data_IF_031922437888
#
_entry.id   IF_031922437888
#
_cell.length_a   1.000
_cell.length_b   1.000
_cell.length_c   1.000
_cell.angle_alpha   90.00
_cell.angle_beta   90.00
_cell.angle_gamma   90.00
#
_symmetry.space_group_name_H-M   'P 1'
#
loop_
_entity.id
_entity.type
_entity.pdbx_description
1 polymer ?
#
# COMPACT_ATOMS: atom_id res chain seq x y z
N UNK A 1 -24.09 21.77 0.25
CA UNK A 1 -24.20 20.53 1.25
C UNK A 1 -25.30 19.19 1.52
N UNK A 2 -26.41 19.68 1.39
CA UNK A 2 -27.21 18.36 1.36
C UNK A 2 -27.80 17.21 0.50
N UNK A 3 -26.85 17.87 -0.90
CA UNK A 3 -26.95 16.83 -1.44
C UNK A 3 -26.21 15.73 -0.98
N UNK A 4 -24.86 16.30 -0.91
CA UNK A 4 -23.91 14.59 -0.60
C UNK A 4 -24.25 14.05 0.82
N UNK A 5 -24.72 14.71 1.80
CA UNK A 5 -25.36 13.90 3.16
C UNK A 5 -26.27 13.09 3.12
N UNK A 6 -26.96 13.34 1.69
CA UNK A 6 -27.96 12.07 1.65
C UNK A 6 -27.67 10.61 0.82
N UNK A 7 -27.07 11.18 -0.15
CA UNK A 7 -25.76 10.07 -0.70
C UNK A 7 -25.05 9.57 0.28
N UNK A 8 -24.49 9.53 1.35
CA UNK A 8 -23.69 9.33 2.35
C UNK A 8 -24.80 8.68 3.38
N UNK A 9 -25.68 8.78 3.30
CA UNK A 9 -26.64 7.75 4.67
C UNK A 9 -27.18 6.62 3.66
N UNK A 10 -27.70 6.99 2.50
CA UNK A 10 -27.31 5.24 1.40
C UNK A 10 -26.41 4.47 1.45
N UNK A 11 -25.24 4.95 1.68
CA UNK A 11 -24.12 4.38 1.48
C UNK A 11 -23.83 3.14 2.97
N UNK A 12 -24.29 4.41 4.35
CA UNK A 12 -24.79 3.34 5.43
C UNK A 12 -25.73 2.55 5.39
N UNK A 13 -26.48 2.65 5.35
CA UNK A 13 -27.96 1.77 5.29
C UNK A 13 -27.24 0.21 4.16
N UNK A 14 -26.67 0.75 3.37
CA UNK A 14 -25.86 -0.48 2.34
C UNK A 14 -25.21 -0.95 3.33
N UNK A 15 -24.19 -0.18 3.57
CA UNK A 15 -22.94 -0.81 4.77
C UNK A 15 -23.36 -1.74 5.73
N UNK A 16 -24.60 -1.56 6.38
CA UNK A 16 -25.41 -2.75 7.38
C UNK A 16 -26.01 -3.92 7.00
N UNK A 17 -26.45 -3.98 5.40
CA UNK A 17 -26.31 -5.18 4.75
C UNK A 17 -25.07 -6.55 3.93
N UNK A 18 -25.02 -7.52 3.96
CA UNK A 18 -24.09 -8.25 3.62
C UNK A 18 -23.93 -8.00 2.29
N UNK A 19 -24.60 -7.54 1.74
CA UNK A 19 -24.67 -7.31 -0.24
C UNK A 19 -24.12 -5.99 -0.32
N UNK A 20 -24.18 -4.82 0.62
CA UNK A 20 -23.54 -3.71 0.71
C UNK A 20 -21.73 -3.88 1.19
N UNK A 21 -21.83 -4.52 1.91
CA UNK A 21 -20.49 -4.91 2.31
C UNK A 21 -19.31 -6.01 1.55
N UNK A 22 -20.24 -6.51 0.25
CA UNK A 22 -19.73 -7.02 -0.40
C UNK A 22 -19.38 -6.48 -1.40
N UNK A 23 -20.23 -5.26 -1.71
CA UNK A 23 -19.74 -4.46 -3.39
C UNK A 23 -18.77 -3.15 -2.49
N UNK A 24 -18.43 -2.80 -1.37
CA UNK A 24 -17.80 -2.24 -0.97
C UNK A 24 -16.64 -3.26 -0.72
N UNK A 25 -16.37 -4.14 -0.33
CA UNK A 25 -15.08 -4.94 -0.79
C UNK A 25 -14.53 -5.19 -2.15
N UNK A 26 -15.58 -5.27 -3.05
CA UNK A 26 -15.41 -5.08 -4.55
C UNK A 26 -14.82 -3.74 -4.82
N UNK A 27 -15.04 -2.64 -4.41
CA UNK A 27 -14.77 -1.02 -4.77
C UNK A 27 -13.18 -1.31 -4.10
N UNK A 28 -12.96 -1.73 -2.82
CA UNK A 28 -11.80 -1.18 -1.77
C UNK A 28 -11.21 -2.42 -2.98
N UNK A 29 -11.53 -3.54 -3.34
CA UNK A 29 -10.49 -4.64 -4.08
C UNK A 29 -9.75 -3.62 -5.46
N UNK A 30 -10.88 -3.60 -6.08
CA UNK A 30 -10.15 -2.42 -7.22
C UNK A 30 -9.43 -1.59 -6.72
N UNK A 31 -9.50 -0.44 -5.93
CA UNK A 31 -8.61 0.94 -5.41
C UNK A 31 -7.29 0.26 -5.55
N UNK A 32 -7.29 -0.96 -4.45
CA UNK A 32 -6.25 -1.82 -3.81
C UNK A 32 -5.11 -1.99 -5.22
N UNK A 33 -5.90 -3.03 -6.29
CA UNK A 33 -5.53 -3.28 -7.48
C UNK A 33 -4.62 -2.31 -8.29
N UNK A 34 -5.46 -0.71 -8.57
CA UNK A 34 -4.85 0.62 -8.92
C UNK A 34 -3.71 0.91 -8.17
N UNK A 35 -4.21 1.11 -6.97
CA UNK A 35 -2.72 1.60 -6.19
C UNK A 35 -1.22 0.33 -6.11
N UNK A 36 -1.55 -1.01 -5.92
CA UNK A 36 -0.32 -1.55 -6.50
C UNK A 36 -0.26 -1.49 -7.86
N UNK A 37 -1.02 -1.06 -8.98
CA UNK A 37 -0.31 -1.20 -9.86
C UNK A 37 0.66 0.15 -10.11
N UNK A 38 -0.04 0.88 -9.58
CA UNK A 38 0.62 2.35 -9.47
C UNK A 38 1.74 2.43 -9.05
N UNK A 39 2.11 1.96 -7.70
CA UNK A 39 2.98 1.77 -7.45
C UNK A 39 3.96 0.41 -7.63
N UNK A 40 3.87 -0.85 -8.95
CA UNK A 40 4.42 -1.10 -9.52
C UNK A 40 5.48 -0.15 -10.71
N UNK A 41 4.47 0.57 -11.30
CA UNK A 41 5.14 1.66 -12.14
C UNK A 41 6.08 2.71 -11.88
N UNK A 42 5.75 2.79 -10.25
CA UNK A 42 6.79 4.21 -10.20
C UNK A 42 8.50 3.04 -9.41
N UNK A 43 8.49 1.70 -9.32
CA UNK A 43 9.12 1.56 -9.53
C UNK A 43 9.83 1.22 -10.73
N UNK A 44 9.38 0.49 -11.88
CA UNK A 44 9.86 0.01 -12.63
C UNK A 44 9.98 1.27 -13.93
N UNK A 45 9.46 1.85 -13.68
CA UNK A 45 10.09 3.51 -14.83
C UNK A 45 10.97 4.32 -14.76
N UNK A 46 11.23 4.30 -13.12
CA UNK A 46 12.46 4.93 -12.99
C UNK A 46 13.77 3.79 -13.08
N UNK A 47 13.92 2.84 -13.00
CA UNK A 47 14.94 1.53 -13.32
C UNK A 47 15.30 1.68 -14.86
N UNK A 48 14.42 1.79 -15.67
CA UNK A 48 14.23 1.62 -16.80
C UNK A 48 14.45 2.57 -17.98
N UNK A 49 13.83 4.29 -16.84
CA UNK A 49 14.33 5.47 -17.75
C UNK A 49 16.10 5.63 -17.34
N UNK A 50 16.11 5.47 -16.09
CA UNK A 50 17.14 6.08 -15.81
C UNK A 50 18.96 5.07 -15.33
N UNK A 51 18.23 3.83 -15.14
CA UNK A 51 19.74 3.22 -15.43
C UNK A 51 19.87 2.45 -16.37
N UNK A 52 21.02 2.08 -17.00
CA UNK A 52 21.86 1.41 -17.97
C UNK A 52 20.83 -0.51 -18.06
N UNK A 53 19.69 -0.76 -17.51
CA UNK A 53 19.45 -2.02 -17.57
C UNK A 53 18.40 -2.49 -18.43
N UNK A 54 18.46 -3.52 -19.05
CA UNK A 54 17.09 -4.11 -19.84
C UNK A 54 15.92 -4.57 -18.98
N UNK A 55 16.29 -4.94 -18.19
CA UNK A 55 14.89 -5.34 -17.59
C UNK A 55 15.03 -4.80 -15.90
N UNK A 56 14.20 -4.03 -14.86
CA UNK A 56 13.61 -3.89 -13.64
C UNK A 56 14.13 -4.50 -12.85
N UNK A 57 14.63 -6.14 -12.94
CA UNK A 57 15.61 -7.24 -12.24
C UNK A 57 16.92 -7.43 -12.56
N UNK A 58 17.72 -6.97 -13.77
CA UNK A 58 19.00 -6.83 -13.90
C UNK A 58 19.90 -5.74 -13.28
N UNK A 59 19.99 -5.42 -12.08
CA UNK A 59 20.60 -4.77 -11.26
C UNK A 59 22.00 -5.55 -11.36
N UNK A 60 22.35 -7.08 -12.00
CA UNK A 60 23.48 -7.38 -12.31
C UNK A 60 24.26 -6.53 -13.50
N UNK A 61 23.98 -6.25 -14.30
CA UNK A 61 24.06 -5.17 -15.32
C UNK A 61 25.08 -4.21 -14.99
N UNK A 62 24.77 -3.80 -13.62
CA UNK A 62 25.20 -2.45 -13.48
C UNK A 62 26.84 -2.41 -12.90
N UNK A 63 27.50 -1.42 -12.61
CA UNK A 63 29.02 -1.68 -12.16
C UNK A 63 28.89 -1.83 -11.03
N UNK A 64 29.79 -2.49 -10.56
CA UNK A 64 29.88 -2.33 -9.10
C UNK A 64 30.14 -1.45 -8.20
N UNK A 65 30.56 -0.37 -8.51
CA UNK A 65 30.43 1.34 -7.71
C UNK A 65 29.17 1.67 -8.03
N UNK A 66 28.42 1.41 -8.95
CA UNK A 66 26.99 1.90 -9.71
C UNK A 66 25.82 1.52 -8.29
N UNK A 67 26.24 0.31 -8.04
CA UNK A 67 25.16 -0.45 -7.52
C UNK A 67 25.70 -0.13 -5.74
N UNK A 68 27.01 0.29 -5.39
CA UNK A 68 27.45 0.88 -4.35
C UNK A 68 26.92 2.33 -4.03
N UNK A 69 26.72 3.23 -5.20
CA UNK A 69 26.08 4.59 -4.83
C UNK A 69 24.83 4.44 -4.75
N UNK A 70 24.19 3.45 -5.51
CA UNK A 70 22.40 3.36 -5.23
C UNK A 70 21.58 2.96 -4.17
N UNK A 71 22.89 1.96 -3.79
CA UNK A 71 22.75 0.93 -1.97
C UNK A 71 22.70 2.03 -1.49
N UNK A 72 24.00 2.91 -1.23
CA UNK A 72 24.37 4.19 -0.32
C UNK A 72 23.43 5.25 -0.14
N UNK A 73 23.31 5.84 -1.66
CA UNK A 73 21.89 7.00 -1.52
C UNK A 73 20.95 6.72 -1.87
N UNK A 74 20.02 5.56 -1.49
CA UNK A 74 19.15 5.03 -1.03
C UNK A 74 19.05 4.95 0.08
N UNK A 75 20.06 4.64 1.24
CA UNK A 75 19.69 4.02 2.60
C UNK A 75 19.80 5.30 2.99
N UNK A 76 20.63 6.77 2.22
CA UNK A 76 20.89 7.48 3.20
C UNK A 76 19.08 8.28 2.87
N UNK A 77 18.54 8.42 1.98
CA UNK A 77 17.43 8.92 1.92
C UNK A 77 16.56 8.07 2.91
N UNK A 78 16.49 6.56 2.81
CA UNK A 78 15.45 6.28 3.80
C UNK A 78 15.87 6.86 5.39
N UNK A 79 17.11 7.19 5.92
CA UNK A 79 17.42 7.35 7.08
C UNK A 79 17.05 9.35 7.16
N UNK A 80 17.24 9.99 6.17
CA UNK A 80 16.83 11.08 6.35
C UNK A 80 14.76 10.92 6.33
N UNK A 81 14.08 10.29 5.68
CA UNK A 81 13.01 10.25 5.55
C UNK A 81 12.29 10.00 7.01
N UNK A 82 12.95 8.69 7.47
CA UNK A 82 12.40 7.90 8.65
C UNK A 82 12.84 9.31 9.79
N UNK A 83 14.15 9.91 9.99
CA UNK A 83 14.08 10.46 10.67
C UNK A 83 13.83 12.17 11.31
N UNK A 84 12.98 12.16 10.24
CA UNK A 84 12.38 13.52 9.74
C UNK A 84 11.19 13.12 10.14
N UNK A 85 10.24 11.82 10.04
CA UNK A 85 9.31 11.75 10.61
C UNK A 85 8.88 11.51 12.12
N UNK A 86 7.67 11.74 12.79
CA UNK A 86 7.21 11.54 14.01
C UNK A 86 7.29 10.18 14.30
N UNK A 87 7.14 9.18 15.59
CA UNK A 87 7.51 8.38 15.61
C UNK A 87 6.15 7.40 15.49
N UNK A 88 5.09 8.26 15.59
CA UNK A 88 3.82 7.65 14.90
C UNK A 88 3.45 7.33 13.41
N UNK A 89 4.11 8.05 12.50
CA UNK A 89 4.37 7.59 11.35
C UNK A 89 5.40 7.14 10.87
N UNK A 90 6.10 6.27 11.68
CA UNK A 90 7.24 5.66 11.14
C UNK A 90 6.97 4.15 11.56
N UNK A 91 5.48 3.73 11.47
CA UNK A 91 4.66 2.61 11.73
C UNK A 91 4.74 1.94 9.58
N UNK A 92 5.62 1.10 9.36
CA UNK A 92 4.87 0.20 8.17
C UNK A 92 5.23 -1.09 7.86
N UNK A 93 5.25 -1.80 6.61
CA UNK A 93 5.24 -3.11 6.83
C UNK A 93 3.76 -4.10 7.27
N UNK A 94 4.19 -5.14 7.15
CA UNK A 94 2.80 -6.45 7.15
C UNK A 94 2.88 -6.29 9.27
N UNK A 95 4.04 -5.82 9.55
CA UNK A 95 4.17 -5.61 11.42
C UNK A 95 3.19 -4.70 11.87
N UNK A 96 2.83 -3.97 11.12
CA UNK A 96 1.95 -2.90 11.06
C UNK A 96 0.90 -3.02 10.68
N UNK A 97 0.79 -3.33 9.77
CA UNK A 97 -0.78 -4.04 9.62
C UNK A 97 -1.98 -5.17 10.80
N UNK A 98 -0.32 -5.36 10.99
CA UNK A 98 -1.22 -6.95 11.88
C UNK A 98 -1.67 -6.09 13.22
N UNK A 99 -0.77 -5.48 13.76
CA UNK A 99 -1.03 -4.30 15.03
C UNK A 99 -2.41 -3.96 15.05
N UNK A 100 -2.10 -3.36 13.61
CA UNK A 100 -3.78 -2.31 12.97
C UNK A 100 -4.72 -3.30 13.33
N UNK A 101 -4.71 -4.15 12.94
CA UNK A 101 -6.03 -5.50 12.51
C UNK A 101 -6.27 -5.70 13.77
N UNK A 102 -5.41 -6.12 15.29
CA UNK A 102 -5.46 -6.67 16.06
C UNK A 102 -6.24 -5.29 17.10
N UNK A 103 -5.22 -4.23 17.41
CA UNK A 103 -5.58 -3.42 18.75
C UNK A 103 -6.24 -2.32 18.09
N UNK A 104 -6.33 -2.24 16.78
CA UNK A 104 -7.24 -1.00 16.49
C UNK A 104 -8.04 -1.39 15.54
N UNK A 105 -8.43 -2.34 15.51
CA UNK A 105 -9.76 -3.01 14.96
C UNK A 105 -10.27 -2.69 13.14
N UNK A 106 -8.27 -2.61 12.66
CA UNK A 106 -8.32 -2.47 11.21
C UNK A 106 -8.24 -0.83 10.24
N UNK A 107 -8.29 0.42 11.53
CA UNK A 107 -8.00 1.64 11.15
C UNK A 107 -6.61 1.70 11.12
N UNK A 108 -5.80 1.82 9.47
CA UNK A 108 -4.80 2.28 9.19
C UNK A 108 -4.91 4.00 8.79
N UNK A 109 -3.86 4.70 9.78
CA UNK A 109 -3.92 5.74 9.44
C UNK A 109 -3.15 6.60 7.70
N UNK A 110 -4.05 6.86 7.12
CA UNK A 110 -3.23 7.78 5.65
C UNK A 110 -1.57 8.19 5.77
N UNK A 111 -1.05 8.92 6.52
CA UNK A 111 0.36 9.45 6.36
C UNK A 111 1.19 7.99 6.59
N UNK A 112 0.52 6.74 7.27
CA UNK A 112 1.40 5.53 7.51
C UNK A 112 1.61 4.87 5.34
N UNK A 113 0.42 5.15 5.04
CA UNK A 113 0.21 4.57 3.49
C UNK A 113 1.38 5.55 2.55
N UNK A 114 0.97 6.65 2.86
CA UNK A 114 2.15 7.18 1.96
C UNK A 114 3.43 6.86 2.42
N UNK A 115 4.12 7.08 3.42
CA UNK A 115 5.38 6.77 4.04
C UNK A 115 5.87 4.99 3.65
N UNK A 116 5.20 4.21 3.72
CA UNK A 116 4.99 3.17 3.36
C UNK A 116 5.15 2.88 1.67
N UNK A 117 4.33 3.75 0.74
CA UNK A 117 4.80 3.70 -0.71
C UNK A 117 5.72 4.26 -1.25
N UNK A 118 5.95 5.44 -0.70
CA UNK A 118 7.58 6.03 -0.96
C UNK A 118 8.66 4.97 0.05
N UNK A 119 8.97 4.84 0.84
CA UNK A 119 9.89 4.08 1.64
C UNK A 119 10.32 3.10 0.99
N UNK A 120 9.07 2.09 0.44
CA UNK A 120 9.51 0.66 -0.22
C UNK A 120 9.67 1.03 -1.63
N UNK A 121 9.33 2.17 -2.33
CA UNK A 121 9.53 2.29 -3.58
C UNK A 121 10.91 2.96 -3.81
N UNK A 122 11.35 3.68 -2.76
CA UNK A 122 12.94 4.24 -2.58
C UNK A 122 13.72 2.72 -2.66
N UNK A 123 13.21 2.07 -1.38
CA UNK A 123 14.12 0.94 -0.89
C UNK A 123 14.19 -0.62 -2.02
N UNK A 124 13.39 -0.56 -2.98
CA UNK A 124 13.17 -1.47 -4.19
C UNK A 124 13.97 -0.65 -5.17
N UNK A 125 14.02 0.82 -5.73
CA UNK A 125 14.54 0.93 -6.70
C UNK A 125 16.02 1.02 -6.52
N UNK A 126 16.33 1.51 -5.28
CA UNK A 126 17.79 1.55 -4.45
C UNK A 126 18.47 0.18 -4.91
N UNK A 127 18.07 -0.93 -4.75
CA UNK A 127 18.92 -2.37 -4.81
C UNK A 127 18.74 -3.19 -3.15
N UNK A 128 17.97 -2.84 -2.36
CA UNK A 128 17.34 -3.61 -1.18
C UNK A 128 16.88 -4.99 -1.57
N UNK A 129 17.74 -5.78 -0.46
CA UNK A 129 16.54 -6.60 -0.77
C UNK A 129 15.51 -6.75 0.06
N UNK A 130 14.71 -6.38 -0.55
CA UNK A 130 13.11 -6.21 0.22
C UNK A 130 12.26 -6.34 -0.86
N UNK A 131 11.60 -7.05 -0.71
CA UNK A 131 10.12 -7.82 -1.33
C UNK A 131 9.43 -6.85 -1.30
N UNK A 132 8.62 -7.10 -2.65
CA UNK A 132 7.35 -6.12 -2.70
C UNK A 132 5.97 -6.38 -2.35
N UNK A 133 6.26 -7.93 -1.18
CA UNK A 133 4.53 -8.27 -0.86
C UNK A 133 4.47 -7.61 0.75
N UNK A 134 5.65 -7.28 1.45
CA UNK A 134 5.00 -6.22 2.51
C UNK A 134 4.41 -5.05 2.19
N UNK A 135 5.48 -4.34 1.35
CA UNK A 135 4.74 -2.93 0.79
C UNK A 135 2.92 -3.46 0.19
N UNK A 136 3.01 -4.49 -0.77
CA UNK A 136 1.40 -4.39 -0.92
C UNK A 136 0.56 -5.00 -0.15
N UNK A 137 1.16 -5.48 0.68
CA UNK A 137 -0.47 -5.80 1.93
C UNK A 137 -0.51 -4.50 2.56
N UNK A 138 1.17 -3.75 3.18
CA UNK A 138 0.32 -2.65 3.57
C UNK A 138 -0.52 -1.59 2.74
N UNK A 139 -0.14 -1.37 1.26
CA UNK A 139 -0.82 -0.49 0.67
C UNK A 139 -2.14 -1.19 0.56
N UNK A 140 -2.31 -2.65 0.42
CA UNK A 140 -3.88 -3.02 0.16
C UNK A 140 -4.74 -2.88 1.08
N UNK A 141 -4.52 -2.84 2.41
CA UNK A 141 -5.28 -2.88 3.73
C UNK A 141 -4.95 -1.18 3.92
N UNK A 142 -4.48 -0.66 3.87
CA UNK A 142 -4.26 1.16 3.72
C UNK A 142 -5.36 1.68 3.28
N UNK A 143 -5.32 0.80 1.52
CA UNK A 143 -6.08 1.80 0.66
C UNK A 143 -7.94 1.39 1.15
N UNK A 144 -7.84 0.16 1.27
CA UNK A 144 -9.54 -0.24 1.96
C UNK A 144 -10.13 0.00 3.00
N UNK A 145 -8.59 0.15 3.93
CA UNK A 145 -9.44 0.75 5.64
C UNK A 145 -9.80 2.59 5.28
N UNK A 146 -9.21 3.19 4.22
CA UNK A 146 -9.38 4.07 4.22
C UNK A 146 -10.92 4.47 3.51
N UNK A 147 -11.11 3.44 2.47
CA UNK A 147 -12.56 3.51 2.14
C UNK A 147 -13.37 3.46 2.81
N UNK A 148 -13.55 2.07 3.80
CA UNK A 148 -13.86 2.46 5.00
C UNK A 148 -14.29 2.87 6.01
N UNK A 149 -13.25 3.76 6.57
CA UNK A 149 -13.48 4.95 7.54
C UNK A 149 -14.34 6.15 6.54
N UNK A 150 -13.75 6.14 5.51
CA UNK A 150 -14.44 7.50 4.40
C UNK A 150 -16.16 7.34 4.59
N UNK A 151 -16.78 5.60 4.75
CA UNK A 151 -18.30 5.50 4.39
C UNK A 151 -18.42 5.30 6.55
N UNK A 152 -17.87 5.37 7.20
CA UNK A 152 -17.91 5.02 8.62
C UNK A 152 -18.44 3.95 8.98
N UNK A 153 -17.99 3.00 8.32
CA UNK A 153 -17.91 1.51 8.72
C UNK A 153 -17.30 1.60 10.08
N UNK A 154 -18.74 -0.01 10.56
CA UNK A 154 -17.73 -0.19 12.20
C UNK A 154 -16.93 -1.29 11.91
N UNK A 155 -16.14 -0.93 13.15
CA UNK A 155 -14.91 -1.67 13.29
C UNK A 155 -14.86 -2.95 12.82
N UNK A 156 -15.56 -3.87 13.38
CA UNK A 156 -15.66 -5.17 12.81
C UNK A 156 -15.76 -5.44 11.19
N UNK A 157 -16.30 -4.51 10.68
CA UNK A 157 -16.65 -4.48 8.96
C UNK A 157 -15.32 -3.77 8.52
N UNK A 158 -14.46 -2.84 9.44
CA UNK A 158 -13.39 -2.17 8.54
C UNK A 158 -12.25 -3.16 8.62
N UNK A 159 -12.10 -4.10 9.55
CA UNK A 159 -11.10 -5.04 9.34
C UNK A 159 -11.23 -6.41 8.35
N UNK A 160 -12.68 -6.35 8.06
CA UNK A 160 -12.91 -7.50 7.11
C UNK A 160 -13.01 -6.27 5.55
N UNK A 161 -13.00 -5.28 5.49
CA UNK A 161 -12.26 -4.38 4.39
C UNK A 161 -11.09 -4.82 4.14
N UNK A 162 -10.72 -4.43 5.01
CA UNK A 162 -9.16 -4.27 5.13
C UNK A 162 -8.36 -5.81 4.49
N UNK A 163 -8.56 -6.91 5.16
CA UNK A 163 -8.19 -8.19 4.64
C UNK A 163 -8.78 -8.44 3.27
N UNK A 164 -9.80 -8.01 2.31
CA UNK A 164 -9.95 -8.08 1.31
C UNK A 164 -9.49 -7.56 0.49
N UNK A 165 -8.47 -5.92 0.79
CA UNK A 165 -8.07 -5.06 -0.15
C UNK A 165 -6.44 -6.14 0.28
N UNK A 166 -6.15 -6.60 1.33
CA UNK A 166 -4.62 -7.25 1.29
C UNK A 166 -4.51 -8.36 0.04
N UNK A 167 -6.15 -9.07 0.00
CA UNK A 167 -6.17 -10.15 -0.55
C UNK A 167 -6.01 -9.68 -2.26
N UNK A 168 -6.94 -8.20 -2.48
CA UNK A 168 -6.73 -8.03 -4.07
C UNK A 168 -4.82 -7.58 -3.99
N UNK A 169 -4.53 -6.59 -3.34
CA UNK A 169 -3.35 -6.27 -3.35
C UNK A 169 -2.25 -7.03 -3.50
N UNK A 170 -2.21 -8.71 -2.95
CA UNK A 170 -1.35 -9.72 -3.04
C UNK A 170 -1.89 -10.24 -4.34
N UNK A 171 -3.21 -10.57 -4.69
CA UNK A 171 -3.49 -10.90 -6.12
C UNK A 171 -2.55 -10.10 -7.24
N UNK A 172 -2.70 -8.60 -7.15
CA UNK A 172 -2.30 -7.44 -7.91
C UNK A 172 -0.61 -7.82 -7.75
N UNK A 173 -0.27 -7.68 -7.05
CA UNK A 173 1.17 -7.96 -6.96
C UNK A 173 1.73 -9.10 -7.50
N UNK A 174 1.52 -10.71 -7.33
CA UNK A 174 2.02 -11.78 -7.87
C UNK A 174 1.06 -12.01 -9.58
N UNK A 175 0.38 -11.20 -10.13
CA UNK A 175 -0.16 -11.10 -10.96
C UNK A 175 -0.96 -12.67 -10.93
N UNK A 176 -1.99 -13.03 -10.35
CA UNK A 176 -2.43 -14.09 -9.95
C UNK A 176 -3.91 -13.87 -9.11
N UNK A 177 -4.75 -13.89 -10.71
CA UNK A 177 -6.13 -13.25 -10.23
C UNK A 177 -7.27 -14.46 -9.79
N UNK A 178 -6.11 -15.71 -9.00
CA UNK A 178 -7.13 -16.56 -8.44
C UNK A 178 -6.71 -16.69 -7.21
N UNK A 179 -5.63 -16.23 -6.40
CA UNK A 179 -5.34 -15.88 -5.13
C UNK A 179 -5.83 -15.73 -4.45
#
# INVERSE_FOLDING_TARGET
MRFFRKQWSNLISLSDNQIGLALLALLAGIASALVITLFRLAIELPLVAFLPIDSPESYEELGQWARIALLGGGSLILILLFHSLPRERRGVGVSHVLQRMEMHQGYLPLPNIVVQWFAAAVAIVSGHSVGREGPAIHLGAGTASQIGQSVGLAHHRLRILAGAGVASAISASFNTPMA
#
